data_IF_182609789816
#
_entry.id   IF_182609789816
#
_cell.length_a   1.000
_cell.length_b   1.000
_cell.length_c   1.000
_cell.angle_alpha   90.00
_cell.angle_beta   90.00
_cell.angle_gamma   90.00
#
_symmetry.space_group_name_H-M   'P 1'
#
loop_
_entity.id
_entity.type
_entity.pdbx_description
1 polymer ?
#
# COMPACT_ATOMS: atom_id res chain seq x y z
N UNK A 1 -57.77 -39.93 13.82
CA UNK A 1 -56.78 -39.32 14.40
C UNK A 1 -55.49 -39.20 13.59
N UNK A 2 -55.20 -38.04 12.89
CA UNK A 2 -54.01 -37.56 12.85
C UNK A 2 -53.36 -36.71 13.63
N UNK A 3 -51.93 -36.91 14.24
CA UNK A 3 -51.27 -36.09 15.03
C UNK A 3 -50.78 -35.04 14.26
N UNK A 4 -50.83 -33.97 14.49
CA UNK A 4 -49.93 -32.79 13.72
C UNK A 4 -49.02 -32.86 14.16
N UNK A 5 -48.00 -32.63 13.92
CA UNK A 5 -46.66 -32.58 14.55
C UNK A 5 -46.12 -30.81 14.09
N UNK A 6 -46.61 -29.58 15.06
CA UNK A 6 -45.99 -28.41 15.06
C UNK A 6 -44.35 -28.45 15.26
N UNK A 7 -43.72 -28.14 14.14
CA UNK A 7 -42.09 -28.01 14.21
C UNK A 7 -42.13 -26.64 14.91
N UNK A 8 -40.77 -26.61 16.04
CA UNK A 8 -40.93 -25.87 16.91
C UNK A 8 -39.84 -24.54 16.25
N UNK A 9 -40.54 -22.85 15.70
CA UNK A 9 -39.99 -22.11 15.36
C UNK A 9 -38.82 -21.77 15.90
N UNK A 10 -37.62 -22.50 15.20
CA UNK A 10 -35.83 -21.60 16.14
C UNK A 10 -35.66 -20.45 16.24
N UNK A 11 -35.75 -20.03 17.37
CA UNK A 11 -35.55 -18.35 17.87
C UNK A 11 -34.67 -17.31 16.51
N UNK A 12 -34.81 -16.72 16.06
CA UNK A 12 -33.63 -15.41 15.58
C UNK A 12 -33.26 -15.13 16.38
N UNK A 13 -31.82 -15.45 15.82
CA UNK A 13 -30.89 -14.94 16.84
C UNK A 13 -30.88 -13.64 16.61
N UNK A 14 -30.59 -12.48 18.02
CA UNK A 14 -30.51 -11.56 18.61
C UNK A 14 -29.70 -10.41 17.42
N UNK A 15 -30.43 -9.40 16.93
CA UNK A 15 -30.40 -8.43 16.43
C UNK A 15 -28.86 -7.63 16.83
N UNK A 16 -28.44 -7.96 18.13
CA UNK A 16 -26.68 -7.17 18.31
C UNK A 16 -25.84 -8.07 18.39
N UNK A 17 -25.73 -8.74 17.59
CA UNK A 17 -24.70 -9.58 16.99
C UNK A 17 -23.10 -9.54 15.96
N UNK A 18 -23.83 -7.64 15.91
CA UNK A 18 -22.96 -7.01 14.94
C UNK A 18 -21.51 -6.43 15.79
N UNK A 19 -22.13 -5.77 16.67
CA UNK A 19 -21.14 -5.09 17.59
C UNK A 19 -20.56 -6.47 18.16
N UNK A 20 -21.30 -7.43 18.98
CA UNK A 20 -20.42 -8.30 19.34
C UNK A 20 -19.30 -9.39 18.25
N UNK A 21 -19.91 -9.32 17.23
CA UNK A 21 -18.86 -9.96 16.16
C UNK A 21 -17.98 -9.28 15.60
N UNK A 22 -18.32 -8.00 15.79
CA UNK A 22 -16.77 -7.18 15.31
C UNK A 22 -16.00 -7.21 16.45
N UNK A 23 -16.33 -6.28 17.72
CA UNK A 23 -15.30 -6.68 18.87
C UNK A 23 -14.86 -8.03 19.43
N UNK A 24 -15.86 -8.84 19.31
CA UNK A 24 -15.24 -10.31 19.15
C UNK A 24 -14.06 -10.21 19.02
N UNK A 25 -14.35 -9.87 17.19
CA UNK A 25 -13.43 -10.15 16.27
C UNK A 25 -12.07 -9.72 16.17
N UNK A 26 -12.13 -8.93 17.21
CA UNK A 26 -10.99 -7.60 17.05
C UNK A 26 -9.99 -8.24 18.22
N UNK A 27 -11.26 -8.36 19.58
CA UNK A 27 -10.37 -8.93 20.38
C UNK A 27 -10.21 -10.27 20.28
N UNK A 28 -10.23 -11.30 19.09
CA UNK A 28 -9.74 -12.30 19.11
C UNK A 28 -8.39 -12.42 17.91
N UNK A 29 -8.36 -11.12 17.94
CA UNK A 29 -6.52 -10.48 17.06
C UNK A 29 -6.32 -10.54 18.19
N UNK A 30 -6.11 -9.69 19.15
CA UNK A 30 -5.76 -9.07 19.91
C UNK A 30 -5.34 -9.72 21.56
N UNK A 31 -6.03 -10.84 21.33
CA UNK A 31 -6.12 -11.95 23.10
C UNK A 31 -5.21 -13.30 22.30
N UNK A 32 -5.11 -13.58 21.53
CA UNK A 32 -4.07 -14.60 21.46
C UNK A 32 -2.49 -13.97 21.24
N UNK A 33 -1.79 -13.96 23.01
CA UNK A 33 -0.51 -13.53 22.64
C UNK A 33 0.36 -14.16 21.60
N UNK A 34 -0.15 -15.10 21.22
CA UNK A 34 0.51 -15.93 19.83
C UNK A 34 0.45 -15.35 18.30
N UNK A 35 -0.92 -14.76 18.32
CA UNK A 35 -1.13 -14.19 17.09
C UNK A 35 -0.28 -12.68 17.01
N UNK A 36 -0.48 -11.92 17.83
CA UNK A 36 0.73 -10.96 17.78
C UNK A 36 1.94 -10.56 17.86
N UNK A 37 2.49 -11.86 18.71
CA UNK A 37 3.69 -12.31 18.23
C UNK A 37 4.24 -12.85 16.96
N UNK A 38 3.53 -14.16 16.60
CA UNK A 38 3.57 -14.36 14.97
C UNK A 38 3.79 -13.29 14.12
N UNK A 39 2.82 -11.92 13.86
CA UNK A 39 2.73 -10.92 13.18
C UNK A 39 3.67 -10.33 13.47
N UNK A 40 4.36 -10.40 14.87
CA UNK A 40 5.65 -9.20 15.65
C UNK A 40 6.93 -9.95 14.97
N UNK A 41 7.03 -10.97 14.69
CA UNK A 41 8.35 -11.93 14.10
C UNK A 41 8.05 -11.79 12.84
N UNK A 42 7.19 -12.03 12.41
CA UNK A 42 6.76 -12.08 10.87
C UNK A 42 7.11 -10.08 10.11
N UNK A 43 7.04 -9.06 11.05
CA UNK A 43 7.62 -8.11 10.94
C UNK A 43 9.01 -8.06 11.34
N UNK A 44 9.45 -8.41 12.42
CA UNK A 44 11.26 -8.45 12.36
C UNK A 44 11.60 -9.02 10.79
N UNK A 45 11.14 -10.59 11.20
CA UNK A 45 12.01 -11.04 9.47
C UNK A 45 11.35 -10.23 8.33
N UNK A 46 10.73 -9.83 7.70
CA UNK A 46 10.85 -8.89 6.98
C UNK A 46 11.38 -8.03 7.26
N UNK A 47 11.82 -6.85 7.89
CA UNK A 47 12.98 -5.89 8.38
C UNK A 47 14.14 -6.59 8.06
N UNK A 48 14.33 -7.67 8.92
CA UNK A 48 15.97 -8.11 8.75
C UNK A 48 16.02 -9.00 7.89
N UNK A 49 15.12 -9.32 6.85
CA UNK A 49 15.55 -9.67 5.16
C UNK A 49 15.77 -8.52 4.25
N UNK A 50 15.15 -7.32 4.83
CA UNK A 50 15.16 -6.01 3.97
C UNK A 50 16.84 -5.49 4.49
N UNK A 51 17.11 -5.64 5.42
CA UNK A 51 18.35 -4.56 5.54
C UNK A 51 19.72 -5.86 5.34
N UNK A 52 19.29 -7.20 5.43
CA UNK A 52 20.12 -8.37 4.65
C UNK A 52 20.40 -8.27 3.21
N UNK A 53 19.60 -7.79 2.05
CA UNK A 53 19.41 -7.64 0.95
C UNK A 53 20.30 -6.26 0.72
N UNK A 54 20.21 -4.84 1.38
CA UNK A 54 20.48 -3.90 1.45
C UNK A 54 22.12 -4.06 1.22
N UNK A 55 22.50 -4.85 2.45
CA UNK A 55 24.03 -5.03 3.00
C UNK A 55 24.34 -5.84 2.14
N UNK A 56 24.46 -7.23 1.90
CA UNK A 56 24.54 -7.62 0.16
C UNK A 56 24.95 -7.13 -1.03
N UNK A 57 24.00 -5.98 -1.01
CA UNK A 57 24.08 -5.43 -2.30
C UNK A 57 25.39 -4.40 -2.11
N UNK A 58 25.43 -3.64 -0.86
CA UNK A 58 26.89 -3.20 -0.73
C UNK A 58 28.23 -3.49 -0.45
N UNK A 59 27.92 -5.26 -0.25
CA UNK A 59 29.16 -5.87 -0.72
C UNK A 59 29.89 -5.53 -2.19
N UNK A 60 29.13 -5.59 -3.15
CA UNK A 60 29.09 -5.32 -4.25
C UNK A 60 29.08 -4.08 -4.72
N UNK A 61 28.64 -3.55 -4.58
CA UNK A 61 28.67 -1.33 -4.74
C UNK A 61 28.69 -0.99 -3.42
N UNK A 62 29.50 -0.30 -2.95
CA UNK A 62 29.20 0.27 -1.99
C UNK A 62 28.53 1.55 -1.38
N UNK A 63 28.07 1.96 -3.10
CA UNK A 63 26.86 2.95 -2.98
C UNK A 63 25.36 2.69 -3.11
N UNK A 64 25.46 0.69 -2.85
CA UNK A 64 23.78 0.87 -3.05
C UNK A 64 22.59 1.53 -2.22
N UNK A 65 22.27 2.40 -2.42
CA UNK A 65 21.39 2.93 -1.47
C UNK A 65 21.71 3.30 -0.11
N UNK A 66 23.13 3.55 -0.20
CA UNK A 66 23.94 4.22 1.27
C UNK A 66 23.00 5.50 1.85
N UNK A 67 22.77 5.07 2.77
CA UNK A 67 21.97 6.33 3.47
C UNK A 67 22.61 7.59 3.55
N UNK A 68 24.11 8.07 3.97
CA UNK A 68 24.49 9.11 3.55
C UNK A 68 24.57 9.33 2.25
N UNK A 69 24.56 9.00 1.02
CA UNK A 69 24.58 9.37 0.00
C UNK A 69 23.51 9.96 -0.31
N UNK A 70 22.19 9.27 0.09
CA UNK A 70 21.11 9.54 -0.55
C UNK A 70 20.31 10.64 0.64
N UNK A 71 20.65 10.74 1.53
CA UNK A 71 20.87 12.03 2.50
C UNK A 71 21.61 13.50 1.56
N UNK A 72 22.57 13.33 1.69
CA UNK A 72 23.54 14.21 0.79
C UNK A 72 22.90 14.96 -0.38
N UNK A 73 22.01 13.73 -1.04
CA UNK A 73 22.17 14.04 -2.67
C UNK A 73 20.78 15.11 -2.65
N UNK A 74 19.67 15.05 -1.51
CA UNK A 74 18.38 15.52 -1.31
C UNK A 74 19.25 16.63 -0.73
N UNK A 75 19.84 16.94 0.35
CA UNK A 75 19.98 17.84 1.02
C UNK A 75 21.02 18.96 -0.23
N UNK A 76 21.72 18.46 -0.77
CA UNK A 76 22.55 19.27 -2.04
C UNK A 76 22.22 20.06 -3.29
N UNK A 77 20.62 18.81 -3.74
CA UNK A 77 20.25 19.26 -4.86
C UNK A 77 18.75 20.09 -4.95
N UNK A 78 18.39 19.34 -4.26
CA UNK A 78 16.84 20.31 -3.51
C UNK A 78 16.75 20.39 -1.71
N UNK A 79 18.16 21.57 -1.95
CA UNK A 79 17.97 21.82 -0.25
C UNK A 79 16.55 22.31 0.62
N UNK A 80 15.86 23.07 0.04
CA UNK A 80 14.25 23.66 0.29
C UNK A 80 13.71 22.17 0.56
N UNK A 81 13.33 21.28 0.16
CA UNK A 81 12.32 20.00 0.29
C UNK A 81 13.17 19.23 1.60
N UNK A 82 14.64 19.16 1.70
CA UNK A 82 15.61 18.64 2.52
C UNK A 82 14.81 19.11 3.95
N UNK A 83 15.38 20.30 4.05
CA UNK A 83 14.58 20.92 5.30
C UNK A 83 13.53 20.83 5.51
N UNK A 84 12.01 21.01 4.90
CA UNK A 84 11.27 20.85 4.64
C UNK A 84 10.36 19.64 5.63
N UNK A 85 11.09 18.73 5.03
CA UNK A 85 11.23 17.09 5.16
C UNK A 85 10.96 17.07 6.33
N UNK A 86 10.07 16.46 7.59
CA UNK A 86 10.45 16.85 8.83
C UNK A 86 11.14 15.79 9.27
N UNK A 87 11.30 13.97 8.62
CA UNK A 87 12.24 13.25 9.20
C UNK A 87 14.03 13.40 8.79
N UNK A 88 14.35 13.98 7.64
CA UNK A 88 15.77 14.11 6.74
C UNK A 88 16.10 15.18 7.37
N UNK A 89 15.77 16.19 7.67
CA UNK A 89 15.87 17.16 8.16
C UNK A 89 16.68 16.95 9.74
N UNK A 90 16.25 16.01 10.29
CA UNK A 90 16.56 15.84 11.71
C UNK A 90 17.48 14.54 11.24
N UNK A 91 18.36 14.32 10.15
CA UNK A 91 19.27 13.53 10.25
C UNK A 91 20.41 14.24 9.79
N UNK A 92 22.06 13.90 10.59
CA UNK A 92 22.77 14.31 9.65
C UNK A 92 23.37 13.05 9.16
N UNK A 93 23.87 13.67 7.93
CA UNK A 93 24.59 12.45 6.76
C UNK A 93 26.22 12.53 6.64
N UNK A 94 27.20 11.14 7.04
CA UNK A 94 28.63 11.28 6.65
C UNK A 94 28.80 11.82 5.44
N UNK A 95 30.08 10.86 5.25
CA UNK A 95 30.97 10.96 3.74
C UNK A 95 29.72 9.95 3.28
N UNK A 96 29.81 10.59 1.68
CA UNK A 96 29.12 9.34 0.68
C UNK A 96 30.29 8.70 -0.04
N UNK A 97 30.72 7.87 0.01
CA UNK A 97 32.03 7.68 -0.99
C UNK A 97 32.33 7.77 -2.55
N UNK A 98 30.65 8.00 -2.80
CA UNK A 98 30.29 8.90 -4.27
C UNK A 98 29.51 8.87 -5.30
N UNK A 99 28.91 10.29 -5.02
CA UNK A 99 27.54 11.02 -5.49
C UNK A 99 27.34 10.39 -6.68
N UNK A 100 28.00 10.92 -7.57
CA UNK A 100 27.50 10.78 -8.62
C UNK A 100 27.92 9.26 -9.09
N UNK A 101 28.39 8.48 -8.74
CA UNK A 101 28.33 7.02 -9.19
C UNK A 101 27.09 6.54 -8.44
N UNK A 102 26.51 6.58 -7.41
CA UNK A 102 25.50 6.14 -6.73
C UNK A 102 23.92 6.72 -7.74
N UNK A 103 23.79 8.15 -8.30
CA UNK A 103 23.20 8.13 -9.45
C UNK A 103 23.40 7.56 -10.85
N UNK A 104 24.58 7.42 -11.12
CA UNK A 104 24.36 6.55 -12.45
C UNK A 104 23.98 5.47 -12.26
N UNK A 105 24.51 4.44 -10.88
CA UNK A 105 24.15 2.92 -10.67
C UNK A 105 22.86 3.02 -10.57
N UNK A 106 21.67 3.75 -10.93
CA UNK A 106 20.18 3.36 -10.92
C UNK A 106 19.58 3.17 -12.54
N UNK A 107 20.96 3.76 -13.30
CA UNK A 107 20.92 3.66 -15.13
C UNK A 107 22.03 2.31 -15.23
N UNK A 108 22.83 1.74 -14.53
CA UNK A 108 23.29 0.71 -14.61
C UNK A 108 22.76 -0.54 -14.52
N UNK A 109 23.55 -1.44 -15.43
CA UNK A 109 22.79 -2.64 -15.50
C UNK A 109 22.55 -3.67 -14.47
N UNK A 110 23.00 -3.30 -13.10
CA UNK A 110 22.36 -3.89 -12.28
C UNK A 110 20.95 -3.50 -11.51
N UNK A 111 20.63 -1.77 -11.73
CA UNK A 111 18.79 -1.32 -11.66
C UNK A 111 18.13 -2.30 -13.16
N UNK A 112 19.08 -2.30 -14.10
CA UNK A 112 17.99 -2.94 -15.04
C UNK A 112 17.57 -4.24 -14.89
N UNK A 113 18.54 -5.02 -13.84
CA UNK A 113 18.06 -6.83 -13.50
C UNK A 113 16.94 -6.46 -12.51
N UNK A 114 16.98 -5.78 -11.70
CA UNK A 114 15.83 -5.02 -10.51
C UNK A 114 14.46 -5.00 -11.56
N UNK A 115 14.81 -4.14 -12.45
CA UNK A 115 13.66 -3.96 -13.01
C UNK A 115 12.80 -4.66 -14.21
N UNK A 116 14.17 -5.71 -14.26
CA UNK A 116 13.53 -7.12 -15.43
C UNK A 116 12.86 -8.03 -14.26
N UNK A 117 13.42 -8.26 -13.48
CA UNK A 117 12.23 -9.08 -12.50
C UNK A 117 11.68 -8.30 -11.93
N UNK A 118 11.21 -7.39 -11.48
CA UNK A 118 10.24 -6.69 -10.86
C UNK A 118 8.95 -6.94 -11.87
N UNK A 119 8.96 -6.58 -13.07
CA UNK A 119 8.39 -6.70 -14.50
C UNK A 119 7.28 -8.19 -14.36
N UNK A 120 8.92 -9.35 -14.46
CA UNK A 120 8.51 -10.86 -14.61
C UNK A 120 7.89 -11.04 -13.10
N UNK A 121 7.87 -10.27 -12.32
CA UNK A 121 7.20 -10.56 -10.79
C UNK A 121 5.85 -10.20 -10.94
N UNK A 122 5.73 -8.94 -11.29
CA UNK A 122 4.42 -8.32 -11.79
C UNK A 122 3.81 -9.18 -12.52
N UNK A 123 4.09 -9.37 -13.99
CA UNK A 123 3.59 -10.69 -14.65
C UNK A 123 2.70 -11.49 -14.50
N UNK A 124 4.09 -12.26 -13.59
CA UNK A 124 3.49 -13.85 -13.30
C UNK A 124 2.61 -13.65 -11.67
N UNK A 125 2.29 -12.76 -11.03
CA UNK A 125 1.51 -12.33 -10.02
C UNK A 125 0.24 -12.44 -10.75
N UNK A 126 -0.09 -11.08 -12.09
CA UNK A 126 -0.79 -11.12 -12.12
C UNK A 126 -1.32 -12.78 -13.27
N UNK A 127 -0.80 -13.30 -13.88
CA UNK A 127 -1.24 -14.33 -14.20
C UNK A 127 -1.82 -15.35 -13.28
N UNK A 128 -1.36 -15.49 -12.72
CA UNK A 128 -1.44 -16.27 -11.08
C UNK A 128 -2.83 -15.92 -10.67
N UNK A 129 -2.70 -14.55 -10.08
CA UNK A 129 -4.07 -13.73 -9.77
C UNK A 129 -5.67 -14.02 -10.77
N UNK A 130 -4.97 -14.07 -12.11
CA UNK A 130 -6.39 -14.46 -13.25
C UNK A 130 -6.86 -15.47 -12.86
N UNK A 131 -5.76 -16.65 -12.86
CA UNK A 131 -6.01 -17.81 -13.17
C UNK A 131 -6.89 -18.42 -11.68
N UNK A 132 -6.94 -18.19 -10.46
CA UNK A 132 -7.79 -17.84 -9.31
C UNK A 132 -8.65 -17.69 -9.33
N UNK A 133 -9.17 -16.22 -9.76
CA UNK A 133 -10.53 -15.71 -10.52
C UNK A 133 -11.15 -16.34 -10.55
N UNK A 134 -10.87 -16.69 -12.59
CA UNK A 134 -11.80 -17.13 -13.50
C UNK A 134 -11.79 -18.86 -12.88
N UNK A 135 -10.63 -19.67 -12.21
CA UNK A 135 -10.84 -20.70 -11.40
C UNK A 135 -12.06 -20.19 -10.72
N UNK A 136 -12.41 -19.14 -9.92
CA UNK A 136 -13.40 -19.47 -8.85
C UNK A 136 -14.98 -18.94 -9.64
N UNK A 137 -14.87 -18.63 -10.92
CA UNK A 137 -16.00 -18.47 -12.02
C UNK A 137 -16.41 -19.87 -12.74
N UNK A 138 -14.98 -20.77 -12.98
CA UNK A 138 -15.26 -21.31 -13.36
C UNK A 138 -16.15 -22.86 -13.11
N UNK A 139 -16.19 -22.86 -11.67
CA UNK A 139 -17.07 -23.51 -10.59
C UNK A 139 -18.45 -23.21 -10.60
N UNK A 140 -19.24 -24.34 -11.80
CA UNK A 140 -20.40 -23.99 -12.18
C UNK A 140 -21.27 -24.15 -11.46
N UNK A 141 -22.96 -23.26 -11.20
CA UNK A 141 -23.93 -23.89 -10.36
C UNK A 141 -24.46 -22.59 -9.71
N UNK A 142 -24.66 -22.32 -8.33
CA UNK A 142 -25.13 -21.66 -7.71
C UNK A 142 -24.17 -20.99 -6.91
N UNK A 143 -23.29 -21.29 -7.06
CA UNK A 143 -21.72 -20.50 -6.67
C UNK A 143 -21.35 -19.28 -7.50
N UNK A 144 -21.93 -19.21 -8.90
CA UNK A 144 -21.63 -17.77 -9.42
C UNK A 144 -22.08 -16.48 -9.11
N UNK A 145 -23.52 -16.65 -8.11
CA UNK A 145 -24.09 -15.62 -7.70
C UNK A 145 -23.03 -15.02 -6.45
N UNK A 146 -22.26 -16.00 -5.29
CA UNK A 146 -21.64 -15.77 -4.64
C UNK A 146 -20.22 -15.15 -5.19
N UNK A 147 -20.00 -15.76 -5.98
CA UNK A 147 -18.48 -15.20 -7.05
C UNK A 147 -18.75 -13.99 -6.98
N UNK A 148 -19.79 -13.60 -7.94
CA UNK A 148 -19.96 -12.43 -8.37
C UNK A 148 -20.15 -11.33 -7.07
N UNK A 149 -21.10 -12.10 -6.29
CA UNK A 149 -21.11 -11.34 -4.87
C UNK A 149 -19.59 -10.48 -4.39
N UNK A 150 -18.73 -11.64 -4.39
CA UNK A 150 -17.38 -11.37 -3.29
C UNK A 150 -16.56 -10.53 -4.52
N UNK A 151 -16.63 -10.83 -6.22
CA UNK A 151 -16.36 -9.56 -6.71
C UNK A 151 -16.70 -7.80 -6.42
N UNK A 152 -17.90 -7.91 -6.50
CA UNK A 152 -18.77 -6.61 -6.21
C UNK A 152 -18.47 -6.05 -4.73
N UNK A 153 -18.35 -6.66 -3.92
CA UNK A 153 -18.34 -6.43 -2.88
C UNK A 153 -16.56 -6.05 -2.38
N UNK A 154 -15.97 -6.39 -3.03
CA UNK A 154 -14.64 -6.39 -2.66
C UNK A 154 -13.61 -5.69 -3.53
N UNK A 155 -14.32 -4.61 -4.31
CA UNK A 155 -13.67 -4.01 -5.11
C UNK A 155 -13.19 -2.64 -4.53
N UNK A 156 -13.74 -2.56 -3.91
CA UNK A 156 -13.21 -0.65 -3.00
C UNK A 156 -12.14 -1.10 -2.02
N UNK A 157 -12.21 -2.49 -1.31
CA UNK A 157 -11.30 -3.00 -0.03
C UNK A 157 -10.13 -3.46 -1.25
N UNK A 158 -10.24 -3.97 -2.52
CA UNK A 158 -9.02 -3.71 -3.02
C UNK A 158 -8.08 -2.87 -3.70
N UNK A 159 -8.94 -1.86 -4.10
CA UNK A 159 -8.24 -0.52 -4.52
C UNK A 159 -7.56 0.24 -3.11
N UNK A 160 -8.20 0.51 -1.79
CA UNK A 160 -7.51 0.92 -1.04
C UNK A 160 -6.64 0.45 -0.16
N UNK A 161 -6.71 -1.22 -0.92
CA UNK A 161 -5.36 -2.41 0.03
C UNK A 161 -4.16 -1.54 -0.96
N UNK A 162 -4.63 -1.16 -2.47
CA UNK A 162 -3.14 -0.66 -3.05
C UNK A 162 -2.91 0.25 -2.79
N UNK A 163 -3.58 1.24 -2.66
CA UNK A 163 -3.16 2.76 -2.12
C UNK A 163 -2.69 2.48 -0.60
N UNK A 164 -2.96 1.91 0.66
CA UNK A 164 -2.77 1.44 1.59
C UNK A 164 -1.06 1.04 1.61
N UNK A 165 -0.73 -0.20 0.30
CA UNK A 165 -0.14 -0.93 0.74
C UNK A 165 1.24 0.14 -0.67
N UNK A 166 1.18 0.89 -1.31
CA UNK A 166 1.81 1.92 -2.04
C UNK A 166 2.26 2.67 -0.65
N UNK A 167 1.34 3.45 -0.53
CA UNK A 167 1.95 4.53 0.98
C UNK A 167 2.24 3.74 2.06
N UNK A 168 2.44 2.87 1.84
CA UNK A 168 3.43 1.96 3.34
C UNK A 168 4.95 1.83 2.90
N UNK A 169 4.77 1.24 1.33
CA UNK A 169 6.23 1.02 0.44
C UNK A 169 6.82 2.48 0.59
N UNK A 170 6.05 3.39 0.29
CA UNK A 170 6.97 5.16 0.04
C UNK A 170 7.23 5.25 1.66
N UNK A 171 6.62 5.53 2.60
CA UNK A 171 6.69 5.62 4.15
C UNK A 171 7.93 4.45 4.14
N UNK A 172 8.32 3.77 4.20
CA UNK A 172 9.71 2.80 4.22
C UNK A 172 11.12 2.89 3.35
N UNK A 173 10.54 3.33 1.89
CA UNK A 173 11.88 4.34 1.76
C UNK A 173 12.15 5.00 1.82
N UNK A 174 11.55 6.21 2.42
CA UNK A 174 11.71 7.45 2.36
C UNK A 174 12.28 7.87 4.24
N UNK A 175 11.47 6.69 4.76
CA UNK A 175 11.91 6.84 5.89
C UNK A 175 12.54 5.63 6.65
N UNK A 176 11.94 4.34 6.63
CA UNK A 176 12.60 3.47 7.29
C UNK A 176 14.08 2.62 6.67
N UNK A 177 14.06 2.91 5.83
CA UNK A 177 15.47 2.47 5.07
C UNK A 177 16.48 3.29 4.38
N UNK A 178 15.86 4.04 3.83
CA UNK A 178 16.64 5.08 3.04
C UNK A 178 16.74 4.57 1.49
N UNK A 179 15.93 3.92 0.57
CA UNK A 179 16.54 3.62 -0.69
C UNK A 179 16.16 4.45 -1.95
N UNK A 180 16.37 4.22 -2.78
CA UNK A 180 16.58 5.10 -4.39
C UNK A 180 15.12 5.54 -4.39
N UNK A 181 13.91 5.32 -3.74
CA UNK A 181 12.92 6.24 -4.00
C UNK A 181 13.37 7.88 -2.97
N UNK A 182 14.19 7.98 -2.17
CA UNK A 182 14.63 9.32 -2.11
C UNK A 182 15.47 10.60 -3.29
N UNK A 183 16.08 9.27 -4.31
CA UNK A 183 16.48 10.27 -5.59
C UNK A 183 15.66 10.46 -6.33
N UNK A 184 14.23 9.90 -6.07
CA UNK A 184 13.32 10.85 -6.98
C UNK A 184 12.75 12.54 -6.45
N UNK A 185 13.43 12.52 -5.16
CA UNK A 185 12.72 14.02 -4.68
C UNK A 185 14.42 14.65 -4.42
N UNK A 186 15.22 14.39 -5.59
CA UNK A 186 16.79 15.48 -5.83
C UNK A 186 17.28 15.47 -7.26
N UNK A 187 17.49 16.59 -7.54
CA UNK A 187 17.77 16.98 -9.18
C UNK A 187 19.03 16.29 -9.82
N UNK A 188 18.99 15.36 -10.33
CA UNK A 188 19.66 14.46 -10.96
C UNK A 188 20.20 15.17 -12.02
N UNK A 189 19.47 16.24 -12.77
CA UNK A 189 20.16 16.77 -14.07
C UNK A 189 21.59 17.42 -13.80
N UNK A 190 22.14 17.41 -12.66
CA UNK A 190 23.45 17.80 -12.19
C UNK A 190 24.65 16.45 -12.80
N UNK A 191 24.17 15.46 -12.90
CA UNK A 191 24.68 14.25 -13.09
C UNK A 191 24.53 13.16 -14.33
N UNK A 192 23.56 13.97 -14.57
CA UNK A 192 22.56 13.16 -15.84
C UNK A 192 21.75 13.67 -17.06
N UNK A 193 21.88 13.83 -18.26
CA UNK A 193 20.81 14.67 -19.01
C UNK A 193 19.41 14.33 -18.99
N UNK A 194 19.24 13.42 -17.60
CA UNK A 194 17.56 12.80 -17.32
C UNK A 194 17.15 13.86 -15.93
N UNK A 195 15.51 14.25 -16.30
CA UNK A 195 15.27 14.86 -15.32
C UNK A 195 14.82 13.33 -13.98
N UNK A 196 13.95 14.25 -13.14
CA UNK A 196 13.45 13.48 -12.02
C UNK A 196 12.36 12.70 -12.12
N UNK A 197 11.34 13.64 -13.14
CA UNK A 197 9.98 12.86 -13.82
C UNK A 197 10.45 11.71 -14.74
N UNK A 198 11.80 12.19 -15.35
CA UNK A 198 12.32 10.54 -16.74
C UNK A 198 12.58 9.63 -15.52
N UNK A 199 12.76 9.48 -14.55
CA UNK A 199 13.22 8.46 -13.32
C UNK A 199 12.00 7.22 -13.14
N UNK A 200 10.75 7.67 -13.60
CA UNK A 200 9.88 6.87 -13.71
C UNK A 200 9.97 5.50 -14.73
N UNK A 201 10.67 5.36 -15.63
CA UNK A 201 11.21 4.90 -16.63
C UNK A 201 12.13 3.43 -16.19
N UNK A 202 12.20 4.18 -15.19
CA UNK A 202 13.79 3.15 -13.93
C UNK A 202 13.03 2.76 -12.33
N UNK A 203 14.01 1.46 -11.92
CA UNK A 203 12.99 1.16 -10.88
C UNK A 203 13.91 1.90 -10.01
N UNK A 204 13.88 2.15 -8.94
CA UNK A 204 14.11 2.95 -8.10
C UNK A 204 15.21 1.91 -7.17
N UNK A 205 16.61 1.91 -7.08
CA UNK A 205 17.46 0.80 -6.04
C UNK A 205 16.69 0.73 -4.57
N UNK A 206 16.41 -0.65 -5.22
CA UNK A 206 16.09 -1.65 -3.16
C UNK A 206 14.75 -1.45 -3.57
N UNK A 207 14.07 -0.48 -4.59
CA UNK A 207 12.50 -0.66 -4.79
C UNK A 207 11.87 -2.01 -4.83
N UNK A 208 12.54 -2.84 -5.48
CA UNK A 208 12.06 -4.48 -5.97
C UNK A 208 12.16 -5.26 -4.72
N UNK A 209 13.09 -5.20 -4.09
CA UNK A 209 13.21 -5.61 -2.70
C UNK A 209 12.21 -5.29 -1.68
N UNK A 210 11.80 -4.09 -1.17
CA UNK A 210 10.96 -3.54 -0.55
C UNK A 210 9.25 -4.19 -1.02
N UNK A 211 8.89 -3.59 -2.25
CA UNK A 211 7.94 -4.73 -2.81
C UNK A 211 7.70 -5.69 -2.61
N UNK A 212 8.54 -6.64 -3.03
CA UNK A 212 8.62 -8.07 -2.35
C UNK A 212 8.26 -8.28 -1.07
N UNK A 213 8.77 -7.78 -0.25
CA UNK A 213 8.69 -8.08 0.98
C UNK A 213 7.61 -7.70 1.53
N UNK A 214 6.91 -6.32 0.79
CA UNK A 214 5.58 -5.89 1.70
C UNK A 214 4.82 -6.95 1.10
N UNK A 215 4.51 -7.53 -0.42
CA UNK A 215 3.56 -8.10 -1.31
C UNK A 215 3.59 -9.63 -0.50
N UNK A 216 4.63 -10.02 0.04
CA UNK A 216 4.66 -11.50 0.44
C UNK A 216 3.92 -11.31 2.32
N UNK A 217 4.55 -10.39 2.96
CA UNK A 217 3.88 -9.80 4.22
C UNK A 217 2.65 -10.09 4.36
N UNK A 218 2.07 -9.16 3.36
CA UNK A 218 0.62 -8.96 2.82
C UNK A 218 -0.21 -10.09 2.76
N UNK A 219 0.38 -11.09 1.84
CA UNK A 219 0.01 -12.02 1.48
C UNK A 219 0.07 -13.19 2.96
N UNK A 220 1.22 -13.70 3.01
CA UNK A 220 1.23 -14.53 4.60
C UNK A 220 0.30 -13.87 5.38
N UNK A 221 0.14 -12.78 6.21
CA UNK A 221 -0.61 -12.03 7.26
C UNK A 221 -1.84 -12.31 6.69
N UNK A 222 -2.26 -12.00 5.49
CA UNK A 222 -4.09 -11.88 5.37
C UNK A 222 -4.18 -13.37 5.30
N UNK A 223 -3.24 -14.03 4.63
CA UNK A 223 -3.82 -16.06 4.78
C UNK A 223 -3.98 -16.36 6.49
N UNK A 224 -2.90 -15.74 7.11
CA UNK A 224 -2.45 -16.20 8.51
C UNK A 224 -4.43 -15.79 9.01
N UNK A 225 -4.49 -14.50 8.83
CA UNK A 225 -5.42 -13.88 9.59
C UNK A 225 -7.18 -14.09 9.54
N UNK A 226 -7.17 -14.28 8.02
CA UNK A 226 -8.40 -14.52 7.53
C UNK A 226 -9.42 -16.08 8.29
N UNK A 227 -8.23 -16.77 8.10
CA UNK A 227 -9.30 -18.03 8.83
C UNK A 227 -9.58 -17.92 10.90
N UNK A 228 -9.18 -17.02 11.05
CA UNK A 228 -9.31 -16.03 12.52
C UNK A 228 -10.53 -15.38 13.01
N UNK A 229 -11.01 -15.18 11.75
CA UNK A 229 -12.40 -14.16 11.85
C UNK A 229 -13.39 -15.27 11.29
N UNK A 230 -14.35 -15.17 12.00
CA UNK A 230 -15.52 -15.79 11.36
C UNK A 230 -16.58 -15.50 10.47
N UNK A 231 -16.13 -14.44 10.41
CA UNK A 231 -17.03 -14.00 8.53
C UNK A 231 -15.98 -13.81 7.81
N UNK A 232 -14.45 -13.53 7.47
CA UNK A 232 -14.23 -13.71 6.74
C UNK A 232 -13.37 -15.19 6.63
N UNK A 233 -13.45 -16.14 7.34
CA UNK A 233 -13.38 -17.38 7.00
C UNK A 233 -14.40 -18.60 6.16
N UNK A 234 -15.53 -17.63 6.31
CA UNK A 234 -17.09 -18.36 6.36
C UNK A 234 -17.58 -17.22 4.76
N UNK A 235 -17.40 -16.37 4.84
CA UNK A 235 -17.89 -15.43 3.37
C UNK A 235 -16.59 -14.58 3.09
N UNK A 236 -15.53 -14.54 3.04
CA UNK A 236 -14.28 -14.39 2.03
C UNK A 236 -13.71 -15.03 1.53
N UNK A 237 -12.61 -15.22 0.81
CA UNK A 237 -11.93 -16.07 0.30
C UNK A 237 -10.52 -15.09 0.22
N UNK A 238 -9.14 -15.80 1.30
CA UNK A 238 -8.35 -14.72 1.04
C UNK A 238 -7.64 -15.06 0.03
N UNK A 239 -7.26 -15.85 -0.85
CA UNK A 239 -7.28 -16.22 -2.09
C UNK A 239 -7.52 -15.38 -3.19
N UNK A 240 -9.08 -15.27 -3.26
CA UNK A 240 -9.65 -14.42 -4.24
C UNK A 240 -9.29 -13.53 -3.70
N UNK A 241 -9.24 -12.70 -2.64
CA UNK A 241 -9.34 -11.09 -2.67
C UNK A 241 -7.48 -10.72 -2.64
N UNK A 242 -6.82 -11.44 -2.34
CA UNK A 242 -5.38 -11.19 -2.62
C UNK A 242 -5.44 -11.22 -4.63
N UNK A 243 -5.26 -12.05 -4.71
CA UNK A 243 -5.53 -12.24 -6.59
C UNK A 243 -6.57 -11.03 -6.92
N UNK A 244 -7.56 -10.53 -6.58
CA UNK A 244 -8.35 -9.08 -6.72
C UNK A 244 -7.55 -8.35 -6.64
N UNK A 245 -6.71 -7.92 -5.85
CA UNK A 245 -5.86 -7.05 -5.02
C UNK A 245 -4.90 -6.53 -5.81
N UNK A 246 -4.43 -7.52 -6.46
CA UNK A 246 -3.17 -7.87 -7.36
C UNK A 246 -3.21 -7.55 -8.94
N UNK A 247 -4.40 -7.71 -9.01
CA UNK A 247 -4.93 -7.77 -10.61
C UNK A 247 -5.17 -6.24 -10.55
N UNK A 248 -6.42 -5.62 -9.59
CA UNK A 248 -6.44 -4.22 -9.44
C UNK A 248 -5.16 -3.31 -9.29
N UNK A 249 -3.84 -4.00 -7.99
CA UNK A 249 -2.60 -2.88 -8.52
C UNK A 249 -2.28 -2.53 -9.62
N UNK A 250 -2.16 -3.50 -10.98
CA UNK A 250 -1.37 -4.13 -12.11
C UNK A 250 -2.39 -2.61 -12.66
N UNK A 251 -3.84 -2.76 -12.63
CA UNK A 251 -3.96 -1.77 -13.38
C UNK A 251 -3.82 -0.20 -12.85
N UNK A 252 -3.98 -0.17 -11.50
CA UNK A 252 -3.51 1.10 -11.01
C UNK A 252 -2.36 1.47 -10.96
N UNK A 253 -1.42 0.64 -11.33
CA UNK A 253 0.22 0.87 -11.69
C UNK A 253 0.61 1.31 -12.96
N UNK A 254 -0.15 0.69 -14.08
CA UNK A 254 -0.21 1.52 -15.24
C UNK A 254 -0.78 2.82 -15.23
N UNK A 255 -1.74 2.86 -14.65
CA UNK A 255 -2.48 4.26 -14.69
C UNK A 255 -1.56 5.39 -13.99
N UNK A 256 -0.66 5.02 -12.97
CA UNK A 256 0.59 6.18 -11.94
C UNK A 256 1.16 6.05 -12.79
N UNK A 257 1.75 5.29 -14.09
CA UNK A 257 3.13 5.26 -14.31
C UNK A 257 2.91 6.68 -15.48
N UNK A 258 1.46 6.17 -16.43
CA UNK A 258 0.96 7.34 -17.57
C UNK A 258 0.28 8.78 -16.82
N UNK A 259 -0.16 9.03 -15.51
CA UNK A 259 -0.36 10.20 -15.04
C UNK A 259 0.75 10.76 -14.09
N UNK A 260 1.46 10.10 -14.09
CA UNK A 260 2.74 10.56 -12.74
C UNK A 260 3.88 11.76 -13.98
N UNK A 261 4.03 11.77 -14.82
CA UNK A 261 4.66 12.93 -15.82
C UNK A 261 3.75 13.99 -15.80
N UNK A 262 3.04 13.84 -16.12
CA UNK A 262 1.19 14.72 -16.41
C UNK A 262 1.18 15.72 -15.00
N UNK A 263 1.52 14.45 -13.76
CA UNK A 263 1.24 15.81 -12.37
C UNK A 263 1.94 16.39 -12.34
N UNK A 264 3.13 15.97 -12.33
CA UNK A 264 4.72 17.00 -12.11
C UNK A 264 4.34 18.16 -13.17
N UNK A 265 3.87 17.95 -14.52
CA UNK A 265 3.66 19.05 -15.55
C UNK A 265 2.31 20.22 -14.89
N UNK A 266 1.69 19.85 -14.16
CA UNK A 266 0.47 20.54 -14.40
C UNK A 266 0.15 20.58 -12.70
N UNK A 267 0.95 19.94 -11.77
CA UNK A 267 0.21 20.50 -10.44
C UNK A 267 0.49 22.03 -10.63
N UNK A 268 -0.67 22.60 -9.42
CA UNK A 268 -0.99 23.73 -9.07
C UNK A 268 -1.48 23.49 -7.48
N UNK A 269 -0.74 24.96 -6.59
CA UNK A 269 -1.80 25.29 -5.64
C UNK A 269 -3.48 24.95 -4.93
N UNK A 270 -3.40 25.41 -6.72
CA UNK A 270 -5.34 25.60 -6.39
C UNK A 270 -5.65 24.34 -6.49
N UNK A 271 -5.01 22.96 -6.93
CA UNK A 271 -5.42 21.67 -6.91
C UNK A 271 -6.17 21.34 -5.50
N UNK A 272 -5.64 21.90 -4.45
CA UNK A 272 -6.05 21.22 -3.24
C UNK A 272 -7.09 20.81 -2.91
N UNK A 273 -8.15 22.15 -3.38
CA UNK A 273 -9.36 21.88 -2.77
C UNK A 273 -10.48 21.01 -4.16
N UNK A 274 -9.71 20.43 -5.16
CA UNK A 274 -10.14 19.42 -6.18
C UNK A 274 -10.46 18.13 -5.65
N UNK A 275 -12.13 17.70 -5.91
CA UNK A 275 -12.57 16.45 -5.67
C UNK A 275 -11.79 15.35 -5.45
N UNK A 276 -11.85 14.72 -4.45
CA UNK A 276 -11.14 13.79 -3.74
C UNK A 276 -10.63 12.85 -5.21
N UNK A 277 -9.59 11.66 -5.27
CA UNK A 277 -9.42 11.18 -6.11
C UNK A 277 -9.50 11.74 -7.54
N UNK A 278 -9.67 12.74 -7.66
CA UNK A 278 -9.43 13.07 -9.15
C UNK A 278 -7.81 13.43 -9.72
N UNK A 279 -7.72 13.45 -10.92
CA UNK A 279 -6.69 13.65 -11.33
C UNK A 279 -5.83 14.68 -10.64
N UNK A 280 -6.04 16.23 -10.83
CA UNK A 280 -5.48 17.40 -9.69
C UNK A 280 -5.27 17.29 -8.23
N UNK A 281 -6.31 16.33 -7.72
CA UNK A 281 -6.00 16.32 -6.83
C UNK A 281 -5.07 15.13 -6.36
N UNK A 282 -4.90 13.96 -7.37
CA UNK A 282 -3.98 13.15 -6.98
C UNK A 282 -2.91 14.08 -7.57
N UNK A 283 -2.68 15.11 -8.36
CA UNK A 283 -1.29 15.54 -9.06
C UNK A 283 -1.17 16.25 -7.88
N UNK A 284 -2.08 17.17 -7.06
CA UNK A 284 -1.52 18.46 -5.71
C UNK A 284 -0.63 17.51 -4.83
N UNK A 285 -1.75 16.27 -4.38
CA UNK A 285 -0.59 15.62 -3.15
C UNK A 285 0.34 14.56 -3.79
N UNK A 286 0.89 14.54 -4.38
CA UNK A 286 2.44 14.00 -5.13
C UNK A 286 3.33 15.30 -5.39
N UNK A 287 2.94 16.17 -5.85
CA UNK A 287 3.85 17.20 -5.97
C UNK A 287 4.00 18.35 -4.70
N UNK A 288 2.90 18.53 -4.18
CA UNK A 288 2.91 19.26 -3.04
C UNK A 288 3.23 18.61 -2.07
N UNK A 289 2.55 17.93 -1.47
CA UNK A 289 2.11 17.23 0.12
C UNK A 289 3.34 16.67 -0.09
N UNK A 290 3.65 15.89 -1.28
CA UNK A 290 5.12 14.55 -0.81
C UNK A 290 6.54 15.26 -1.22
N UNK A 291 6.23 16.08 -2.59
CA UNK A 291 7.72 16.88 -2.93
C UNK A 291 8.21 17.98 -2.38
N UNK A 292 6.80 18.58 -2.13
CA UNK A 292 7.17 20.15 -1.12
C UNK A 292 7.43 20.21 -0.30
N UNK A 293 6.14 19.34 0.67
CA UNK A 293 5.96 19.81 2.44
C UNK A 293 6.68 18.26 2.63
N UNK A 294 7.14 17.44 2.14
CA UNK A 294 8.07 16.11 2.93
C UNK A 294 7.35 15.32 3.67
N UNK A 295 5.91 15.15 3.38
CA UNK A 295 4.84 14.32 4.18
C UNK A 295 4.29 13.43 3.18
N UNK A 296 2.95 12.72 3.65
CA UNK A 296 3.40 11.21 2.86
C UNK A 296 2.29 11.38 1.39
N UNK A 297 2.68 10.84 0.70
CA UNK A 297 2.08 10.14 -0.65
C UNK A 297 1.06 10.34 -1.02
N UNK A 298 -0.02 10.47 -0.29
CA UNK A 298 -1.45 9.34 0.44
C UNK A 298 -2.37 10.16 -0.98
N UNK A 299 -2.55 8.81 -1.69
CA UNK A 299 -3.33 8.67 -3.07
C UNK A 299 -4.94 8.87 -2.02
N UNK A 300 -4.80 8.32 -0.92
CA UNK A 300 -6.20 7.98 -0.13
C UNK A 300 -6.12 9.40 0.71
N UNK A 301 -6.94 9.97 0.47
CA UNK A 301 -7.28 11.09 1.54
C UNK A 301 -8.19 10.76 2.62
N UNK A 302 -8.12 8.91 2.40
CA UNK A 302 -8.81 8.53 3.96
C UNK A 302 -7.57 7.93 4.89
N UNK A 303 -6.72 7.93 4.19
CA UNK A 303 -5.70 7.40 5.08
C UNK A 303 -4.13 7.81 5.29
N UNK A 304 -4.26 9.05 4.22
CA UNK A 304 -3.09 9.93 4.61
C UNK A 304 -2.83 10.58 5.58
N UNK A 305 -3.71 11.15 6.64
CA UNK A 305 -3.79 11.48 7.24
C UNK A 305 -3.02 10.83 8.44
N UNK A 306 -3.10 9.37 8.22
CA UNK A 306 -2.45 8.26 9.39
C UNK A 306 -0.98 8.07 9.01
N UNK A 307 -0.52 8.19 7.48
CA UNK A 307 0.78 8.13 7.43
C UNK A 307 1.35 9.60 7.72
N UNK A 308 1.20 10.93 7.10
CA UNK A 308 1.47 11.95 7.82
C UNK A 308 1.78 12.37 9.23
N UNK A 309 1.03 11.86 10.30
CA UNK A 309 0.90 11.65 11.47
C UNK A 309 2.22 10.42 12.03
N UNK A 310 1.82 9.06 11.17
CA UNK A 310 2.93 8.68 11.40
C UNK A 310 4.78 9.14 10.92
N UNK A 311 4.43 9.60 10.21
CA UNK A 311 5.59 10.53 9.89
C UNK A 311 6.00 11.75 11.00
N UNK A 312 5.33 12.62 11.02
CA UNK A 312 5.76 13.29 12.42
C UNK A 312 5.88 12.54 13.71
N UNK A 313 5.37 11.35 14.54
CA UNK A 313 5.38 10.58 15.17
C UNK A 313 6.69 9.81 15.37
N UNK A 314 7.41 9.36 13.91
CA UNK A 314 8.49 9.18 14.12
C UNK A 314 9.70 9.95 14.36
N UNK A 315 9.74 11.32 13.56
CA UNK A 315 10.27 12.42 13.58
C UNK A 315 10.66 12.70 15.18
N UNK A 316 9.73 12.99 15.79
CA UNK A 316 9.26 13.15 17.01
C UNK A 316 10.35 12.17 18.11
N UNK A 317 9.93 10.99 18.06
CA UNK A 317 10.35 9.42 18.85
C UNK A 317 11.63 9.39 18.47
N UNK A 318 12.16 9.52 17.39
CA UNK A 318 14.16 9.22 16.80
C UNK A 318 15.08 10.42 17.75
N UNK A 319 14.21 11.85 16.99
CA UNK A 319 14.82 13.13 17.27
C UNK A 319 14.72 13.89 18.55
N UNK A 320 13.51 13.66 19.42
CA UNK A 320 13.63 14.75 20.23
C UNK A 320 13.51 13.69 21.28
N UNK A 321 13.10 12.68 21.86
CA UNK A 321 12.93 11.71 22.46
C UNK A 321 14.61 11.06 22.62
N UNK A 322 14.68 10.36 21.69
CA UNK A 322 15.95 9.59 21.46
C UNK A 322 17.51 10.36 21.56
N UNK A 323 16.96 11.51 20.59
CA UNK A 323 18.16 12.57 20.01
C UNK A 323 19.06 11.73 19.39
N UNK A 324 18.64 11.02 18.46
CA UNK A 324 19.45 10.28 17.15
C UNK A 324 19.22 10.93 16.03
N UNK A 325 20.30 11.40 15.64
CA UNK A 325 20.84 11.88 14.10
C UNK A 325 21.67 10.97 13.37
N UNK A 326 22.00 9.73 13.58
CA UNK A 326 22.66 9.17 12.46
C UNK A 326 21.97 8.13 11.97
N UNK A 327 21.85 8.25 10.25
CA UNK A 327 20.94 7.39 9.49
C UNK A 327 21.52 6.28 9.48
N UNK A 328 22.99 5.60 10.26
CA UNK A 328 23.27 4.37 9.61
C UNK A 328 23.79 3.96 11.55
N UNK A 329 23.13 4.48 12.46
CA UNK A 329 23.49 3.64 13.61
C UNK A 329 22.16 2.82 13.99
N UNK A 330 22.97 1.70 15.06
CA UNK A 330 21.76 0.99 15.41
C UNK A 330 20.70 1.27 16.02
N UNK A 331 20.91 2.51 17.21
CA UNK A 331 19.68 2.93 17.41
C UNK A 331 18.34 3.38 16.36
N UNK A 332 19.29 3.90 15.47
CA UNK A 332 18.15 4.61 14.56
C UNK A 332 17.35 3.16 14.03
N UNK A 333 18.10 2.50 13.77
CA UNK A 333 17.82 0.97 12.71
C UNK A 333 16.81 0.00 13.87
N UNK A 334 16.98 -0.08 15.24
CA UNK A 334 16.27 -0.44 16.22
C UNK A 334 14.69 0.25 16.28
N UNK A 335 14.86 1.73 16.37
CA UNK A 335 13.39 2.30 16.30
C UNK A 335 12.57 2.24 15.34
N UNK A 336 13.32 2.44 13.49
CA UNK A 336 12.83 2.13 12.35
C UNK A 336 12.09 0.78 12.79
N UNK A 337 12.65 -0.11 13.47
CA UNK A 337 12.19 -1.46 12.89
C UNK A 337 11.19 -1.45 13.92
N UNK A 338 10.89 -1.49 14.69
CA UNK A 338 10.19 -1.03 16.37
C UNK A 338 9.07 -0.71 15.37
N UNK A 339 8.90 0.60 14.81
CA UNK A 339 8.03 1.68 13.86
C UNK A 339 7.21 0.77 12.81
N UNK A 340 8.45 0.39 11.89
CA UNK A 340 7.65 -1.00 10.86
C UNK A 340 6.85 -1.76 11.30
N UNK A 341 7.22 -2.78 12.35
CA UNK A 341 6.47 -3.38 13.20
C UNK A 341 5.49 -2.74 13.32
N UNK A 342 4.89 -2.02 14.55
CA UNK A 342 3.91 -0.93 14.58
C UNK A 342 3.12 -0.81 13.23
N UNK A 343 3.55 0.43 12.46
CA UNK A 343 3.07 0.53 11.04
C UNK A 343 2.44 -0.59 10.58
N UNK A 344 3.35 -1.83 10.03
CA UNK A 344 2.67 -2.57 9.43
C UNK A 344 1.51 -3.63 10.10
N UNK A 345 1.17 -3.76 11.40
CA UNK A 345 0.38 -4.13 12.28
C UNK A 345 -1.02 -3.10 11.94
N UNK A 346 -0.77 -1.94 12.23
CA UNK A 346 -2.20 -1.05 11.94
C UNK A 346 -2.40 -0.81 10.51
N UNK A 347 -1.30 -1.02 9.24
CA UNK A 347 -2.34 -1.39 8.25
C UNK A 347 -2.90 -2.84 7.84
N UNK A 348 -2.47 -3.76 8.68
CA UNK A 348 -3.09 -5.08 8.55
C UNK A 348 -4.44 -5.09 9.28
N UNK A 349 -4.77 -4.74 10.59
CA UNK A 349 -5.92 -4.14 11.01
C UNK A 349 -6.76 -3.35 10.34
N UNK A 350 -6.58 -2.70 9.43
CA UNK A 350 -7.79 -1.74 8.56
C UNK A 350 -7.90 -2.54 7.42
N UNK A 351 -7.21 -3.08 6.56
CA UNK A 351 -7.20 -4.25 5.78
C UNK A 351 -8.23 -5.10 6.04
N UNK A 352 -8.26 -6.07 7.46
CA UNK A 352 -8.81 -7.15 7.74
C UNK A 352 -10.33 -6.12 8.21
N UNK A 353 -10.27 -4.97 8.80
CA UNK A 353 -11.55 -4.22 9.16
C UNK A 353 -12.34 -4.47 7.61
N UNK A 354 -11.78 -4.13 6.68
CA UNK A 354 -12.39 -3.39 5.40
C UNK A 354 -12.72 -4.67 4.72
N UNK A 355 -12.17 -5.98 4.61
CA UNK A 355 -12.26 -7.04 4.37
C UNK A 355 -13.09 -7.74 4.88
N UNK A 356 -13.56 -7.79 6.61
CA UNK A 356 -14.58 -8.06 7.35
C UNK A 356 -16.05 -7.25 7.03
N UNK A 357 -15.93 -5.98 6.33
CA UNK A 357 -17.34 -5.37 6.21
C UNK A 357 -17.38 -6.16 4.56
N UNK A 358 -16.48 -6.14 3.63
CA UNK A 358 -17.33 -6.85 2.14
C UNK A 358 -17.69 -8.17 2.12
N UNK A 359 -16.92 -8.96 3.21
CA UNK A 359 -17.19 -10.18 3.73
C UNK A 359 -18.90 -10.43 4.30
N UNK A 360 -19.09 -9.31 5.22
CA UNK A 360 -20.62 -9.04 5.87
C UNK A 360 -21.63 -8.57 4.76
N UNK A 361 -21.24 -8.13 3.99
CA UNK A 361 -22.02 -7.78 2.67
C UNK A 361 -22.50 -9.30 1.64
N UNK A 362 -21.29 -9.79 1.29
CA UNK A 362 -21.49 -11.08 0.89
C UNK A 362 -22.15 -11.84 1.09
N UNK A 363 -22.36 -12.25 2.59
CA UNK A 363 -22.94 -12.23 3.48
C UNK A 363 -24.89 -12.19 3.36
N UNK A 364 -25.30 -10.99 3.32
CA UNK A 364 -26.36 -10.16 3.69
C UNK A 364 -26.51 -10.54 2.05
N UNK A 365 -26.18 -10.94 1.07
CA UNK A 365 -26.68 -10.80 -0.37
C UNK A 365 -27.07 -12.23 -0.91
N UNK A 366 -25.98 -13.59 0.36
CA UNK A 366 -26.34 -14.81 0.16
C UNK A 366 -27.14 -15.34 1.01
N UNK A 367 -27.90 -14.74 1.58
CA UNK A 367 -28.49 -15.30 3.02
C UNK A 367 -29.96 -15.02 2.78
N UNK A 368 -31.01 -15.30 3.84
CA UNK A 368 -31.77 -14.92 3.86
C UNK A 368 -32.13 -13.53 5.22
N UNK A 369 -31.45 -12.53 4.21
CA UNK A 369 -31.49 -11.14 5.45
C UNK A 369 -32.40 -10.37 5.51
N UNK A 370 -33.87 -10.30 4.85
CA UNK A 370 -34.77 -9.68 3.98
C UNK A 370 -34.24 -8.16 2.94
N UNK A 371 -35.51 -7.99 2.36
CA UNK A 371 -35.40 -6.88 1.43
C UNK A 371 -34.76 -5.61 1.98
N UNK A 372 -35.06 -5.60 2.92
CA UNK A 372 -34.02 -4.27 3.21
C UNK A 372 -32.30 -4.11 3.46
N UNK A 373 -31.75 -4.93 3.94
CA UNK A 373 -30.52 -5.57 3.93
C UNK A 373 -30.13 -5.95 2.63
N UNK A 374 -30.57 -6.51 1.92
CA UNK A 374 -30.19 -7.13 0.40
C UNK A 374 -30.27 -5.58 -0.62
N UNK A 375 -31.05 -4.69 -0.29
CA UNK A 375 -30.87 -3.76 -0.64
C UNK A 375 -29.83 -2.71 -0.69
N UNK A 376 -29.59 -2.23 0.72
CA UNK A 376 -28.35 -2.05 1.14
C UNK A 376 -26.76 -2.41 0.82
N UNK A 377 -27.01 -3.75 0.96
CA UNK A 377 -25.61 -4.85 0.48
C UNK A 377 -25.60 -4.25 -1.50
N UNK A 378 -26.61 -4.15 -2.35
CA UNK A 378 -26.84 -4.02 -3.48
C UNK A 378 -26.27 -2.33 -4.00
N UNK A 379 -27.30 -1.18 -3.10
CA UNK A 379 -25.92 -0.25 -3.23
C UNK A 379 -24.77 -0.35 -2.32
N UNK A 380 -24.17 -0.97 -1.69
CA UNK A 380 -22.52 -1.31 -1.71
C UNK A 380 -22.22 -1.78 -2.79
N UNK A 381 -22.18 -2.99 -3.43
CA UNK A 381 -22.17 -3.15 -4.85
C UNK A 381 -22.04 -2.03 -5.85
N UNK A 382 -23.13 -1.49 -5.88
CA UNK A 382 -23.26 -0.28 -6.82
C UNK A 382 -22.21 0.72 -6.73
N UNK A 383 -22.14 0.94 -5.42
CA UNK A 383 -21.22 2.19 -5.38
C UNK A 383 -19.54 1.72 -5.46
N UNK A 384 -19.45 0.82 -4.99
CA UNK A 384 -17.93 -0.01 -4.94
C UNK A 384 -17.73 -0.48 -6.17
N UNK A 385 -18.86 -0.67 -7.12
CA UNK A 385 -17.59 -0.46 -8.75
C UNK A 385 -17.70 1.14 -9.61
N UNK A 386 -18.69 1.69 -8.64
CA UNK A 386 -18.74 3.08 -9.12
C UNK A 386 -17.51 3.91 -8.89
N UNK A 387 -17.29 3.42 -7.65
CA UNK A 387 -15.98 3.87 -7.33
C UNK A 387 -14.74 3.33 -8.09
N UNK A 388 -14.28 2.11 -7.78
CA UNK A 388 -13.50 1.70 -8.38
C UNK A 388 -13.10 2.20 -9.46
N UNK A 389 -14.77 2.47 -10.76
CA UNK A 389 -14.69 2.92 -11.97
C UNK A 389 -13.57 4.55 -11.78
N UNK A 390 -14.37 5.01 -10.85
CA UNK A 390 -13.62 6.57 -10.68
C UNK A 390 -12.73 6.54 -10.21
N UNK A 391 -11.85 6.22 -9.32
CA UNK A 391 -10.75 6.42 -8.63
C UNK A 391 -9.55 5.65 -9.83
N UNK A 392 -9.83 4.80 -10.50
CA UNK A 392 -9.00 4.32 -12.02
C UNK A 392 -9.53 4.91 -13.01
N UNK A 393 -9.82 6.17 -13.10
CA UNK A 393 -9.78 7.19 -14.22
C UNK A 393 -10.90 6.62 -15.09
N UNK A 394 -11.77 5.73 -15.02
CA UNK A 394 -12.54 5.04 -16.72
C UNK A 394 -13.72 6.08 -16.69
N UNK A 395 -13.64 7.00 -15.93
CA UNK A 395 -15.58 7.96 -16.19
C UNK A 395 -14.74 9.41 -16.07
N UNK A 396 -13.48 9.83 -15.77
CA UNK A 396 -13.08 11.20 -15.54
C UNK A 396 -12.19 11.28 -16.12
N UNK A 397 -11.70 11.06 -17.21
CA UNK A 397 -9.56 11.44 -17.35
C UNK A 397 -10.11 13.14 -18.31
N UNK A 398 -9.31 13.67 -17.66
CA UNK A 398 -9.23 15.04 -18.25
C UNK A 398 -8.55 14.43 -20.13
N UNK A 399 -9.89 15.11 -20.62
CA UNK A 399 -9.18 15.61 -22.09
C UNK A 399 -8.25 15.95 -21.89
N UNK A 400 -6.93 15.74 -21.92
CA UNK A 400 -5.55 16.50 -22.57
C UNK A 400 -5.82 17.32 -23.44
N UNK A 401 -6.08 18.65 -23.49
CA UNK A 401 -6.24 19.05 -25.13
C UNK A 401 -5.16 18.88 -26.38
N UNK A 402 -5.70 18.69 -27.56
CA UNK A 402 -4.86 17.75 -28.31
C UNK A 402 -3.87 18.36 -29.16
N UNK A 403 -3.23 19.39 -28.47
CA UNK A 403 -1.93 19.95 -28.84
C UNK A 403 -0.61 20.03 -27.96
N UNK A 404 -1.12 19.43 -26.72
CA UNK A 404 0.36 19.23 -25.94
C UNK A 404 0.99 17.49 -26.31
N UNK A 405 1.94 17.39 -27.15
CA UNK A 405 2.48 16.35 -27.75
C UNK A 405 3.95 17.12 -27.61
N UNK A 406 4.39 16.63 -25.67
CA UNK A 406 5.72 17.24 -25.47
C UNK A 406 6.60 15.70 -25.42
#
# INVERSE_FOLDING_TARGET
>A
MASSYSSPSKPLPPQNSFQAGFFQGLRDVFTPPAAVSHMAFLGLVKCAAMQGFLEVYRVFDPTYCHPDCLLRLVAETEPEHFKAHRYWSTLSYGSCPDLKKMVLNQFNKAAQIELKAWKSFLALSFLCSCFVIFSQFARTGDKFKYSLSLLACNLVACHFTMAIIFMYIHFQNDLSWLIGNMQHHSDITQFTEKSNASVVDTLPNGFFACYLLNVAWLIIGFNYLSPKFTLLREWASAKFNIALFMVSGLISAFMLKDDHPHFHAVATEEMKDAVPFSFEYRAYNHVFVHHVDGDSFGSSFIFDPMFSKAFTLLAYVHSDVFGLTSATSAPHYAVIFVFDILQSFTVMAILIAMFTWSAKMVKVLNTDSGTSAKAGALVWCGASAAFWLFANGFVMKPKLGAGDEL
#
